data_IF_638537157422
#
_entry.id   IF_638537157422
#
_cell.length_a   1.000
_cell.length_b   1.000
_cell.length_c   1.000
_cell.angle_alpha   90.00
_cell.angle_beta   90.00
_cell.angle_gamma   90.00
#
_symmetry.space_group_name_H-M   'P 1'
#
loop_
_entity.id
_entity.type
_entity.pdbx_description
1 polymer ?
#
# COMPACT_ATOMS: atom_id res chain seq x y z
N UNK A 1 43.21 31.04 -27.90
CA UNK A 1 42.83 29.67 -28.72
C UNK A 1 42.72 28.96 -27.41
N UNK A 2 43.85 28.44 -27.05
CA UNK A 2 43.64 27.72 -25.60
C UNK A 2 42.80 28.20 -24.33
N UNK A 3 42.52 29.36 -23.79
CA UNK A 3 42.02 29.92 -22.87
C UNK A 3 40.48 29.32 -23.19
N UNK A 4 40.29 29.67 -24.45
CA UNK A 4 38.76 29.39 -25.20
C UNK A 4 38.20 28.00 -24.78
N UNK A 5 39.40 27.38 -25.27
CA UNK A 5 39.38 25.39 -25.04
C UNK A 5 38.90 25.43 -23.65
N UNK A 6 39.60 25.60 -22.85
CA UNK A 6 39.43 25.62 -21.62
C UNK A 6 38.40 26.20 -20.23
N UNK A 7 37.93 27.17 -20.86
CA UNK A 7 36.72 27.38 -20.76
C UNK A 7 35.79 27.16 -20.85
N UNK A 8 35.51 26.35 -22.27
CA UNK A 8 34.72 25.52 -22.71
C UNK A 8 34.54 24.68 -22.19
N UNK A 9 35.46 23.23 -21.72
CA UNK A 9 35.77 22.69 -20.81
C UNK A 9 35.12 22.66 -19.25
N UNK A 10 35.51 23.49 -18.89
CA UNK A 10 34.58 23.61 -17.20
C UNK A 10 33.40 23.82 -17.70
N UNK A 11 32.70 24.55 -19.03
CA UNK A 11 31.18 24.64 -19.07
C UNK A 11 30.14 23.30 -18.93
N UNK A 12 31.81 22.62 -20.28
CA UNK A 12 30.74 21.22 -19.99
C UNK A 12 31.13 19.92 -18.89
N UNK A 13 31.75 20.13 -17.97
CA UNK A 13 32.04 19.78 -16.78
C UNK A 13 31.29 19.63 -15.65
N UNK A 14 30.88 21.15 -15.87
CA UNK A 14 29.72 21.87 -15.34
C UNK A 14 28.18 21.53 -15.22
N UNK A 15 27.97 21.54 -16.40
CA UNK A 15 27.00 20.90 -16.91
C UNK A 15 26.60 19.56 -17.10
N UNK A 16 27.37 18.82 -16.92
CA UNK A 16 27.70 17.57 -16.79
C UNK A 16 26.95 17.34 -15.87
N UNK A 17 28.33 17.34 -14.53
CA UNK A 17 27.61 17.65 -13.31
C UNK A 17 26.78 18.03 -12.53
N UNK A 18 25.47 18.90 -13.34
CA UNK A 18 24.16 19.67 -13.22
C UNK A 18 23.42 18.52 -13.81
N UNK A 19 23.34 17.75 -14.55
CA UNK A 19 22.68 16.98 -15.29
C UNK A 19 22.16 15.51 -13.96
N UNK A 20 23.52 15.36 -13.49
CA UNK A 20 24.27 14.12 -12.88
C UNK A 20 23.62 14.15 -11.23
N UNK A 21 23.21 15.47 -10.98
CA UNK A 21 22.59 15.82 -9.99
C UNK A 21 21.08 15.89 -9.86
N UNK A 22 20.74 16.07 -11.27
CA UNK A 22 19.21 16.04 -11.59
C UNK A 22 18.22 14.58 -11.22
N UNK A 23 19.65 13.83 -11.61
CA UNK A 23 18.98 12.24 -12.04
C UNK A 23 18.90 11.55 -10.51
N UNK A 24 17.26 11.43 -10.19
CA UNK A 24 17.00 10.79 -9.19
C UNK A 24 16.54 9.52 -9.15
N UNK A 25 16.83 8.27 -8.66
CA UNK A 25 16.64 6.85 -8.84
C UNK A 25 15.36 6.55 -7.70
N UNK A 26 14.98 5.47 -8.38
CA UNK A 26 13.88 4.93 -7.26
C UNK A 26 14.25 3.90 -6.41
N UNK A 27 13.94 4.10 -5.55
CA UNK A 27 14.45 2.19 -4.84
C UNK A 27 13.63 1.20 -4.89
N UNK A 28 13.62 0.27 -4.47
CA UNK A 28 12.95 -1.20 -4.74
C UNK A 28 11.60 -0.85 -3.93
N UNK A 29 10.62 -1.32 -4.69
CA UNK A 29 9.41 -0.47 -3.54
C UNK A 29 8.52 0.72 -4.08
N UNK A 30 9.45 1.82 -4.47
CA UNK A 30 9.34 2.85 -4.75
C UNK A 30 8.92 3.36 -6.24
N UNK A 31 7.77 4.49 -6.23
CA UNK A 31 7.37 5.15 -7.63
C UNK A 31 7.70 6.46 -7.67
N UNK A 32 8.22 7.35 -8.28
CA UNK A 32 8.69 8.43 -8.53
C UNK A 32 7.57 8.99 -9.28
N UNK A 33 6.79 9.99 -8.37
CA UNK A 33 5.73 11.04 -8.91
C UNK A 33 6.36 12.07 -9.31
N UNK A 34 6.43 12.53 -10.71
CA UNK A 34 7.01 13.82 -10.85
C UNK A 34 5.96 14.96 -12.03
N UNK A 35 5.75 16.08 -11.01
CA UNK A 35 4.24 16.65 -11.21
C UNK A 35 5.09 17.83 -11.57
N UNK A 36 4.53 18.96 -12.86
CA UNK A 36 4.73 20.30 -13.45
C UNK A 36 5.01 20.23 -14.80
N UNK A 37 6.12 21.41 -15.33
CA UNK A 37 6.27 21.41 -16.81
C UNK A 37 6.24 19.83 -17.27
N UNK A 38 5.05 19.55 -18.53
CA UNK A 38 5.15 18.54 -19.26
C UNK A 38 4.35 17.29 -18.38
N UNK A 39 3.41 18.04 -17.29
CA UNK A 39 2.40 17.11 -16.50
C UNK A 39 2.59 15.95 -15.69
N UNK A 40 1.72 15.03 -15.42
CA UNK A 40 2.15 14.02 -14.53
C UNK A 40 2.52 12.70 -14.65
N UNK A 41 4.12 12.97 -14.53
CA UNK A 41 5.16 11.84 -15.20
C UNK A 41 5.23 10.35 -13.59
N UNK A 42 4.93 9.31 -14.10
CA UNK A 42 5.84 8.25 -13.02
C UNK A 42 7.05 7.31 -13.50
N UNK A 43 7.93 7.54 -12.80
CA UNK A 43 8.91 5.89 -13.42
C UNK A 43 9.11 5.00 -11.60
N UNK A 44 9.21 4.03 -12.31
CA UNK A 44 9.77 2.89 -11.44
C UNK A 44 11.02 2.23 -11.22
N UNK A 45 12.00 3.03 -11.88
CA UNK A 45 13.65 2.97 -11.88
C UNK A 45 14.51 4.56 -11.87
N UNK A 46 14.14 5.37 -12.53
CA UNK A 46 14.78 6.74 -12.24
C UNK A 46 14.28 8.10 -13.00
N UNK A 47 14.03 8.89 -12.93
CA UNK A 47 13.67 10.21 -14.17
C UNK A 47 14.41 11.16 -13.44
N UNK A 48 14.92 11.98 -14.48
CA UNK A 48 15.75 13.03 -14.35
C UNK A 48 14.61 14.58 -13.66
N UNK A 49 14.70 15.11 -12.64
CA UNK A 49 13.88 16.15 -12.37
C UNK A 49 14.56 17.23 -12.44
N UNK A 50 13.79 18.78 -12.90
CA UNK A 50 14.21 20.08 -12.68
C UNK A 50 14.10 20.46 -11.80
N UNK A 51 15.05 21.15 -10.16
CA UNK A 51 14.25 21.55 -8.72
C UNK A 51 12.99 22.46 -8.98
N UNK A 52 13.74 23.23 -9.74
CA UNK A 52 13.34 24.57 -9.85
C UNK A 52 11.63 24.47 -10.54
N UNK A 53 11.27 23.64 -11.20
CA UNK A 53 10.10 23.33 -12.11
C UNK A 53 9.23 22.50 -12.08
N UNK A 54 9.91 21.52 -11.16
CA UNK A 54 9.39 20.43 -11.54
C UNK A 54 8.88 19.63 -9.66
N UNK A 55 7.96 19.17 -9.16
CA UNK A 55 7.63 19.16 -7.99
C UNK A 55 7.79 17.42 -8.25
N UNK A 56 8.57 16.34 -6.73
CA UNK A 56 8.72 15.08 -7.12
C UNK A 56 8.23 14.78 -6.06
N UNK A 57 7.34 13.28 -5.87
CA UNK A 57 7.41 13.01 -4.56
C UNK A 57 7.07 11.17 -4.66
N UNK A 58 7.82 10.67 -3.61
CA UNK A 58 8.20 9.19 -3.50
C UNK A 58 7.00 8.74 -3.07
N UNK A 59 6.40 7.54 -3.77
CA UNK A 59 4.96 6.80 -3.26
C UNK A 59 5.97 5.46 -2.87
N UNK A 60 5.48 5.06 -1.65
CA UNK A 60 5.88 3.34 -1.12
C UNK A 60 4.78 2.54 -1.37
N UNK A 61 5.30 2.27 -2.61
CA UNK A 61 3.96 0.37 -3.10
C UNK A 61 4.05 -0.70 -2.46
N UNK A 62 5.31 -0.50 -1.26
CA UNK A 62 5.54 -1.79 -0.76
C UNK A 62 4.21 -2.24 0.50
N UNK A 63 4.40 -3.52 0.68
CA UNK A 63 3.19 -3.93 1.52
C UNK A 63 3.51 -4.05 2.68
N UNK A 64 1.94 -3.61 3.33
CA UNK A 64 1.45 -3.02 3.98
C UNK A 64 0.75 -3.92 5.13
N UNK A 65 1.02 -3.93 6.47
CA UNK A 65 0.34 -4.92 7.31
C UNK A 65 -0.72 -4.31 8.00
N UNK A 66 -2.33 -4.59 7.70
CA UNK A 66 -3.55 -4.00 8.90
C UNK A 66 -3.88 -5.18 9.49
N UNK A 67 -3.67 -4.49 10.77
CA UNK A 67 -4.44 -5.65 11.73
C UNK A 67 -6.06 -5.40 12.14
N UNK A 68 -6.92 -6.31 12.26
CA UNK A 68 -7.50 -5.97 12.40
C UNK A 68 -8.42 -7.27 13.77
N UNK A 69 -8.13 -6.62 15.20
CA UNK A 69 -8.58 -6.93 16.08
C UNK A 69 -9.77 -7.48 16.94
N UNK A 70 -10.61 -8.50 16.90
CA UNK A 70 -12.25 -8.61 17.79
C UNK A 70 -12.02 -9.89 18.58
N UNK A 71 -11.76 -9.21 20.24
CA UNK A 71 -12.12 -9.93 21.11
C UNK A 71 -12.45 -9.10 22.32
N UNK A 72 -12.53 -10.25 22.80
CA UNK A 72 -13.79 -9.82 24.51
C UNK A 72 -14.80 -9.67 24.35
N UNK A 73 -15.67 -8.15 24.73
CA UNK A 73 -16.78 -7.58 24.36
C UNK A 73 -17.14 -7.58 22.99
N UNK A 74 -15.78 -7.30 22.17
CA UNK A 74 -16.00 -7.08 20.26
C UNK A 74 -15.82 -8.46 20.08
N UNK A 75 -15.89 -9.72 20.39
CA UNK A 75 -15.49 -10.80 19.70
C UNK A 75 -16.93 -11.04 18.99
N UNK A 76 -16.67 -11.93 17.99
CA UNK A 76 -17.39 -12.29 16.68
C UNK A 76 -18.05 -13.52 17.56
N UNK A 77 -19.34 -13.46 16.46
CA UNK A 77 -20.26 -15.31 16.92
C UNK A 77 -20.26 -16.02 15.86
N UNK A 78 -20.12 -16.97 15.97
CA UNK A 78 -20.02 -17.54 14.94
C UNK A 78 -21.53 -18.38 14.67
N UNK A 79 -21.80 -19.37 13.64
CA UNK A 79 -23.58 -19.35 12.98
C UNK A 79 -23.96 -20.60 14.45
N UNK A 80 -22.93 -21.01 15.07
CA UNK A 80 -23.05 -22.12 16.22
C UNK A 80 -23.23 -21.46 17.38
N UNK A 81 -23.64 -20.13 17.59
CA UNK A 81 -23.54 -19.39 18.44
C UNK A 81 -22.13 -19.04 19.71
N UNK A 82 -21.05 -19.68 19.15
CA UNK A 82 -20.04 -19.74 19.87
C UNK A 82 -19.17 -18.00 19.70
N UNK A 83 -18.96 -17.33 20.81
CA UNK A 83 -18.06 -16.22 20.13
C UNK A 83 -16.62 -16.98 20.48
N UNK A 84 -16.14 -16.19 19.31
CA UNK A 84 -14.81 -15.99 19.07
C UNK A 84 -13.91 -14.99 19.11
N UNK A 85 -13.12 -14.98 19.69
CA UNK A 85 -11.85 -13.73 19.81
C UNK A 85 -11.01 -14.02 18.58
N UNK A 86 -10.75 -12.93 17.72
CA UNK A 86 -10.40 -13.24 16.03
C UNK A 86 -9.16 -11.97 16.40
N UNK A 87 -8.41 -11.89 15.72
CA UNK A 87 -6.84 -11.27 15.21
C UNK A 87 -6.61 -11.87 13.57
N UNK A 88 -6.81 -10.79 12.83
CA UNK A 88 -6.83 -11.21 11.28
C UNK A 88 -5.60 -10.10 10.64
N UNK A 89 -4.60 -10.22 9.99
CA UNK A 89 -3.60 -9.76 9.85
C UNK A 89 -3.68 -9.71 7.93
N UNK A 90 -4.35 -8.48 7.44
CA UNK A 90 -4.39 -7.99 5.79
C UNK A 90 -3.21 -7.37 5.09
N UNK A 91 -2.91 -8.07 4.24
CA UNK A 91 -1.94 -7.79 4.08
C UNK A 91 -2.10 -6.84 2.52
N UNK A 92 -1.80 -5.72 2.23
CA UNK A 92 -2.23 -5.01 1.24
C UNK A 92 -0.73 -4.40 0.90
N UNK A 93 -1.28 -3.81 -0.82
CA UNK A 93 -0.26 -2.90 -1.74
C UNK A 93 -0.50 -2.14 -2.46
N UNK A 94 0.03 -0.99 -3.20
CA UNK A 94 -0.75 -0.68 -4.08
C UNK A 94 -0.36 -1.21 -5.05
N UNK A 95 -1.88 -1.44 -6.17
CA UNK A 95 -1.34 -1.99 -7.43
C UNK A 95 -0.44 -1.55 -8.44
N UNK A 96 0.66 -1.66 -9.03
CA UNK A 96 1.92 -1.07 -10.00
C UNK A 96 1.23 -0.32 -10.78
N UNK A 97 0.07 -0.63 -11.33
CA UNK A 97 -0.29 -0.52 -13.06
C UNK A 97 -0.47 1.54 -12.57
N UNK A 98 0.05 1.69 -13.85
CA UNK A 98 -0.26 3.37 -13.99
C UNK A 98 -1.99 4.25 -13.50
N UNK A 99 -2.96 3.13 -13.68
CA UNK A 99 -3.72 3.56 -13.79
C UNK A 99 -4.52 3.55 -11.78
N UNK A 100 -4.07 2.72 -11.50
CA UNK A 100 -4.31 2.18 -10.14
C UNK A 100 -3.12 3.32 -8.99
N UNK A 101 -2.19 3.64 -9.13
CA UNK A 101 -1.72 4.71 -8.49
C UNK A 101 -2.02 6.00 -8.51
N UNK A 102 -2.39 6.40 -9.94
CA UNK A 102 -3.19 7.70 -10.12
C UNK A 102 -4.24 7.66 -9.16
N UNK A 103 -5.42 6.24 -9.54
CA UNK A 103 -6.19 6.56 -8.40
C UNK A 103 -6.45 6.70 -6.83
N UNK A 104 -5.13 6.12 -6.54
CA UNK A 104 -4.71 6.13 -5.23
C UNK A 104 -4.26 7.48 -4.62
N UNK A 105 -3.35 7.78 -5.54
CA UNK A 105 -2.85 9.47 -5.31
C UNK A 105 -4.03 10.52 -5.34
N UNK A 106 -4.79 10.85 -6.33
CA UNK A 106 -5.49 11.56 -6.43
C UNK A 106 -6.83 11.42 -5.36
N UNK A 107 -7.49 10.37 -4.97
CA UNK A 107 -8.21 10.32 -3.83
C UNK A 107 -7.13 10.44 -2.33
N UNK A 108 -6.32 9.58 -2.14
CA UNK A 108 -5.47 10.20 -0.84
C UNK A 108 -3.99 11.04 -0.88
N UNK A 109 -3.34 11.26 -2.06
CA UNK A 109 -2.23 11.76 -1.64
C UNK A 109 -0.76 11.21 -1.67
N UNK A 110 -0.01 11.43 -2.08
CA UNK A 110 1.19 10.48 -2.24
C UNK A 110 1.75 10.14 -0.72
N UNK A 111 1.83 10.49 0.57
CA UNK A 111 1.64 10.56 1.85
C UNK A 111 1.10 9.79 2.56
N UNK A 112 -0.25 10.23 2.35
CA UNK A 112 -1.33 9.75 3.04
C UNK A 112 -1.64 7.83 2.43
N UNK A 113 -1.26 7.67 1.46
CA UNK A 113 -1.15 5.88 0.47
C UNK A 113 -0.36 5.01 1.03
N UNK A 114 0.73 5.71 1.32
CA UNK A 114 2.47 5.07 1.90
C UNK A 114 1.42 4.98 3.85
N UNK A 115 0.50 5.39 4.26
CA UNK A 115 0.80 5.58 6.09
C UNK A 115 0.01 4.63 6.23
N UNK A 116 -0.64 3.26 6.88
CA UNK A 116 -0.57 2.66 7.85
C UNK A 116 -1.83 2.62 8.06
N UNK A 117 -1.73 3.89 9.55
CA UNK A 117 -2.80 3.87 9.81
C UNK A 117 -4.12 4.90 8.80
N UNK A 118 -3.86 5.28 7.74
CA UNK A 118 -4.81 5.92 7.28
C UNK A 118 -5.00 4.61 6.43
N UNK A 119 -4.43 3.85 6.19
CA UNK A 119 -5.35 2.32 5.37
C UNK A 119 -5.97 1.78 6.10
N UNK A 120 -5.84 1.68 7.38
CA UNK A 120 -6.37 1.26 8.71
C UNK A 120 -7.87 1.71 8.88
N UNK A 121 -7.92 2.94 8.60
CA UNK A 121 -8.77 3.63 8.73
C UNK A 121 -10.13 3.87 8.26
N UNK A 122 -9.38 3.85 6.80
CA UNK A 122 -10.08 3.65 5.64
C UNK A 122 -10.82 2.37 5.37
N UNK A 123 -10.14 1.20 5.42
CA UNK A 123 -10.10 -0.26 5.22
C UNK A 123 -10.61 -1.12 6.32
N UNK A 124 -9.98 -0.46 7.45
CA UNK A 124 -10.21 -1.34 8.85
C UNK A 124 -11.92 -2.21 9.59
N UNK A 125 -12.79 -1.29 8.79
CA UNK A 125 -14.12 -1.41 9.40
C UNK A 125 -15.01 -2.40 7.91
N UNK A 126 -14.09 -2.20 6.75
CA UNK A 126 -14.70 -3.15 5.91
C UNK A 126 -14.03 -4.70 5.92
N UNK A 127 -12.93 -4.50 6.56
CA UNK A 127 -12.21 -6.28 7.20
C UNK A 127 -12.91 -6.50 7.96
N UNK A 128 -13.16 -5.64 8.94
CA UNK A 128 -13.79 -5.90 10.32
C UNK A 128 -15.45 -6.87 9.87
N UNK A 129 -16.13 -6.36 8.98
CA UNK A 129 -17.21 -6.54 8.72
C UNK A 129 -17.23 -8.14 7.52
N UNK A 130 -16.22 -7.89 6.99
CA UNK A 130 -15.66 -9.45 5.97
C UNK A 130 -15.57 -10.40 7.24
N UNK A 131 -14.94 -10.50 8.23
CA UNK A 131 -14.72 -11.07 9.35
C UNK A 131 -16.26 -11.68 10.03
N UNK A 132 -16.87 -9.91 10.42
CA UNK A 132 -18.10 -10.53 10.84
C UNK A 132 -19.19 -11.49 10.08
N UNK A 133 -19.08 -11.51 8.38
CA UNK A 133 -19.95 -12.13 7.56
C UNK A 133 -19.30 -13.30 7.84
N UNK A 134 -17.85 -13.74 7.32
CA UNK A 134 -17.95 -14.84 7.37
C UNK A 134 -17.27 -15.41 8.50
N UNK A 135 -17.43 -15.45 10.15
CA UNK A 135 -18.09 -15.83 11.05
C UNK A 135 -19.16 -16.33 11.35
N UNK A 136 -20.60 -15.54 11.17
CA UNK A 136 -21.99 -15.52 11.41
C UNK A 136 -22.30 -16.56 10.56
N UNK A 137 -21.78 -16.67 8.93
CA UNK A 137 -22.21 -17.83 8.01
C UNK A 137 -22.11 -19.42 8.41
N UNK A 138 -20.71 -19.44 9.44
CA UNK A 138 -20.01 -20.65 9.22
C UNK A 138 -19.47 -20.88 10.64
N UNK A 139 -19.64 -22.38 11.41
CA UNK A 139 -19.77 -22.59 12.40
C UNK A 139 -18.22 -22.50 12.82
N UNK A 140 -17.69 -22.73 14.34
CA UNK A 140 -16.85 -22.57 14.73
C UNK A 140 -15.69 -23.31 14.69
N UNK A 141 -16.15 -24.85 14.66
CA UNK A 141 -15.38 -25.90 13.82
C UNK A 141 -14.95 -25.93 12.39
N UNK A 142 -15.60 -24.91 11.52
CA UNK A 142 -14.99 -25.24 10.55
C UNK A 142 -13.89 -23.87 10.70
N UNK A 143 -14.11 -22.75 11.21
CA UNK A 143 -13.52 -22.06 11.18
C UNK A 143 -11.88 -22.15 11.45
N UNK A 144 -11.78 -23.21 12.52
CA UNK A 144 -10.55 -23.48 13.21
C UNK A 144 -9.60 -24.10 12.48
N UNK A 145 -10.09 -24.40 11.04
CA UNK A 145 -9.33 -24.69 10.05
C UNK A 145 -8.96 -23.68 9.48
N UNK A 146 -7.82 -22.58 10.01
CA UNK A 146 -7.46 -21.64 9.58
C UNK A 146 -7.05 -21.18 8.09
N UNK A 147 -6.54 -22.23 7.03
CA UNK A 147 -6.76 -22.55 5.63
C UNK A 147 -8.23 -21.78 5.30
N UNK A 148 -8.57 -22.33 5.44
CA UNK A 148 -10.66 -22.42 5.00
C UNK A 148 -10.98 -21.07 5.70
N UNK A 149 -10.90 -20.75 6.80
CA UNK A 149 -10.95 -19.10 6.97
C UNK A 149 -10.28 -17.94 6.67
N UNK A 150 -8.93 -18.13 6.43
CA UNK A 150 -8.23 -17.58 5.60
C UNK A 150 -9.03 -16.86 3.94
N UNK A 151 -9.35 -18.13 3.39
CA UNK A 151 -9.94 -18.12 1.75
C UNK A 151 -11.15 -17.20 1.92
N UNK A 152 -12.54 -17.47 2.50
CA UNK A 152 -13.37 -16.89 2.63
C UNK A 152 -13.55 -15.63 3.04
N UNK A 153 -12.77 -15.36 4.08
CA UNK A 153 -12.41 -13.90 4.32
C UNK A 153 -12.11 -12.87 3.20
N UNK A 154 -11.01 -13.62 1.97
CA UNK A 154 -10.40 -13.11 0.85
C UNK A 154 -11.01 -13.51 -0.04
N UNK A 155 -12.12 -14.14 -0.46
CA UNK A 155 -13.33 -14.27 -1.07
C UNK A 155 -14.68 -13.06 -1.04
N UNK A 156 -14.78 -12.48 0.57
CA UNK A 156 -15.53 -11.76 0.94
C UNK A 156 -15.09 -10.18 0.72
N UNK A 157 -13.61 -9.90 1.48
CA UNK A 157 -13.80 -8.74 0.97
C UNK A 157 -13.03 -8.12 -0.47
N UNK A 158 -12.80 -9.07 -1.26
CA UNK A 158 -11.91 -9.12 -2.57
C UNK A 158 -10.99 -8.92 -2.81
N UNK A 159 -10.16 -9.08 -3.89
CA UNK A 159 -9.09 -8.54 -4.23
C UNK A 159 -8.74 -6.90 -4.29
N UNK A 160 -9.55 -6.36 -5.57
CA UNK A 160 -9.33 -4.88 -5.71
C UNK A 160 -10.29 -4.07 -4.70
N UNK A 161 -9.55 -3.14 -4.38
CA UNK A 161 -9.65 -2.46 -2.95
C UNK A 161 -9.49 -0.95 -3.41
N UNK A 162 -9.89 -0.34 -4.83
CA UNK A 162 -9.62 0.94 -5.33
C UNK A 162 -8.28 1.29 -5.51
N UNK A 163 -7.63 0.56 -6.15
CA UNK A 163 -6.67 0.82 -6.99
C UNK A 163 -4.91 0.08 -5.78
N UNK A 164 -5.86 -0.57 -4.39
CA UNK A 164 -5.07 -1.03 -3.35
C UNK A 164 -5.36 -2.77 -3.80
N UNK A 165 -4.44 -3.14 -3.91
CA UNK A 165 -4.85 -5.14 -4.15
C UNK A 165 -4.07 -5.86 -2.66
N UNK A 166 -5.43 -6.57 -2.03
CA UNK A 166 -4.72 -7.38 -1.16
C UNK A 166 -4.81 -8.70 -1.85
N UNK A 167 -3.19 -9.11 -0.96
CA UNK A 167 -2.52 -10.02 -1.86
C UNK A 167 -2.55 -11.19 -0.67
N UNK A 168 -2.65 -11.07 0.58
CA UNK A 168 -2.84 -12.36 1.41
C UNK A 168 -3.63 -11.66 2.88
N UNK A 169 -4.28 -12.94 3.53
CA UNK A 169 -4.73 -12.56 4.59
C UNK A 169 -4.40 -13.55 5.48
N UNK A 170 -3.63 -13.35 6.51
CA UNK A 170 -3.69 -14.42 8.21
C UNK A 170 -4.43 -13.84 8.95
N UNK A 171 -4.79 -15.48 9.91
CA UNK A 171 -5.29 -15.61 11.17
C UNK A 171 -4.39 -16.18 12.08
N UNK A 172 -3.82 -15.09 12.72
CA UNK A 172 -3.35 -14.73 13.74
C UNK A 172 -4.14 -15.78 14.89
N UNK A 173 -4.67 -15.11 15.38
CA UNK A 173 -5.59 -15.62 16.14
C UNK A 173 -7.23 -15.81 16.25
N UNK A 174 -7.63 -17.29 16.51
CA UNK A 174 -8.89 -17.94 16.78
C UNK A 174 -9.33 -18.64 17.92
N UNK A 175 -9.88 -18.23 18.66
CA UNK A 175 -10.04 -18.92 20.03
C UNK A 175 -11.68 -18.79 20.25
N UNK A 176 -12.07 -19.04 20.97
CA UNK A 176 -13.12 -19.46 21.87
C UNK A 176 -12.94 -18.27 22.82
N UNK A 177 -14.09 -17.22 23.12
CA UNK A 177 -13.60 -16.30 24.23
C UNK A 177 -13.83 -16.94 25.59
N UNK A 178 -12.54 -16.50 26.26
CA UNK A 178 -13.00 -16.67 27.89
C UNK A 178 -14.23 -15.98 28.57
N UNK A 179 -14.90 -16.94 28.83
CA UNK A 179 -15.75 -15.86 29.81
C UNK A 179 -15.38 -15.43 30.96
#
# INVERSE_FOLDING_TARGET
MVAAVFTFLIVVIGFLALIVKCYIKADQGQVIIRNGFGGLRMSFSGIIVIPLIQHMELLDITLKRVVVERQGQQALICKDGIRADVTAAFFIRINPAVENILTVVSKLGVTRAADVAVIKEIYGEQFANALKTVTSENNFETLSHREVFKQKVMNTVGRDLDGFVLDVVTIDLFEKTKQ
#
